data_IF_365015371634
#
_entry.id   IF_365015371634
#
_cell.length_a   1.000
_cell.length_b   1.000
_cell.length_c   1.000
_cell.angle_alpha   90.00
_cell.angle_beta   90.00
_cell.angle_gamma   90.00
#
_symmetry.space_group_name_H-M   'P 1'
#
loop_
_entity.id
_entity.type
_entity.pdbx_description
1 polymer ?
#
# COMPACT_ATOMS: atom_id res chain seq x y z
N UNK A 1 -25.12 -19.44 -18.95
CA UNK A 1 -25.76 -20.94 -17.80
C UNK A 1 -24.72 -21.56 -17.26
N UNK A 2 -23.60 -20.88 -16.72
CA UNK A 2 -22.28 -21.48 -15.42
C UNK A 2 -22.41 -20.61 -14.60
N UNK A 3 -23.19 -19.61 -14.13
CA UNK A 3 -23.08 -19.10 -12.88
C UNK A 3 -24.01 -20.06 -11.66
N UNK A 4 -24.74 -20.87 -12.22
CA UNK A 4 -25.26 -21.71 -10.91
C UNK A 4 -24.69 -22.88 -10.98
N UNK A 5 -23.45 -22.98 -11.58
CA UNK A 5 -22.85 -24.74 -11.35
C UNK A 5 -21.85 -24.10 -10.68
N UNK A 6 -20.98 -22.84 -10.66
CA UNK A 6 -20.30 -22.76 -9.58
C UNK A 6 -20.58 -21.75 -8.16
N UNK A 7 -21.52 -21.95 -8.22
CA UNK A 7 -21.97 -21.76 -6.85
C UNK A 7 -22.22 -22.75 -5.89
N UNK A 8 -22.11 -23.97 -5.98
CA UNK A 8 -22.42 -25.05 -5.19
C UNK A 8 -20.64 -26.19 -5.23
N UNK A 9 -19.93 -25.81 -5.67
CA UNK A 9 -18.66 -26.53 -5.16
C UNK A 9 -17.94 -25.64 -4.24
N UNK A 10 -17.70 -26.04 -3.00
CA UNK A 10 -17.47 -25.60 -2.10
C UNK A 10 -15.92 -24.78 -2.34
N UNK A 11 -14.91 -25.50 -3.56
CA UNK A 11 -13.30 -25.33 -3.81
C UNK A 11 -13.94 -24.15 -4.20
N UNK A 12 -14.78 -23.55 -5.34
CA UNK A 12 -14.84 -22.51 -6.20
C UNK A 12 -15.17 -21.23 -5.13
N UNK A 13 -16.07 -21.60 -4.23
CA UNK A 13 -16.33 -20.30 -3.50
C UNK A 13 -15.07 -20.01 -2.84
N UNK A 14 -14.76 -21.05 -2.06
CA UNK A 14 -13.16 -20.58 -0.95
C UNK A 14 -12.09 -20.22 -2.60
N UNK A 15 -12.15 -20.49 -3.29
CA UNK A 15 -11.16 -19.80 -4.64
C UNK A 15 -11.85 -18.07 -4.82
N UNK A 16 -13.29 -18.10 -4.83
CA UNK A 16 -13.30 -16.97 -5.25
C UNK A 16 -13.37 -15.64 -3.81
N UNK A 17 -13.37 -16.41 -2.52
CA UNK A 17 -13.23 -15.42 -1.72
C UNK A 17 -11.58 -14.98 -1.11
N UNK A 18 -10.88 -16.15 -1.35
CA UNK A 18 -9.48 -15.80 -1.75
C UNK A 18 -8.94 -14.90 -2.64
N UNK A 19 -9.45 -14.95 -3.57
CA UNK A 19 -9.09 -13.88 -5.24
C UNK A 19 -9.66 -12.53 -4.38
N UNK A 20 -11.27 -12.16 -3.68
CA UNK A 20 -11.26 -10.93 -3.26
C UNK A 20 -10.68 -10.81 -2.16
N UNK A 21 -9.90 -11.56 -1.07
CA UNK A 21 -9.47 -10.90 0.30
C UNK A 21 -8.25 -10.86 -0.51
N UNK A 22 -7.43 -11.15 -1.45
CA UNK A 22 -6.20 -10.20 -2.47
C UNK A 22 -6.25 -9.60 -2.81
N UNK A 23 -7.49 -9.31 -3.82
CA UNK A 23 -8.20 -7.90 -4.02
C UNK A 23 -8.17 -6.67 -3.70
N UNK A 24 -8.55 -7.07 -2.03
CA UNK A 24 -8.82 -6.28 -1.03
C UNK A 24 -8.01 -5.61 -0.21
N UNK A 25 -6.93 -6.77 0.03
CA UNK A 25 -5.46 -6.29 0.62
C UNK A 25 -4.47 -5.34 -0.96
N UNK A 26 -4.52 -5.97 -1.64
CA UNK A 26 -3.96 -4.97 -2.80
C UNK A 26 -4.30 -3.72 -2.95
N UNK A 27 -5.93 -3.14 -3.11
CA UNK A 27 -6.63 -2.24 -3.21
C UNK A 27 -6.11 -1.57 -1.57
N UNK A 28 -5.92 -1.74 -0.51
CA UNK A 28 -5.67 -1.37 0.59
C UNK A 28 -3.74 -0.62 0.54
N UNK A 29 -3.30 -1.63 0.09
CA UNK A 29 -1.73 -1.55 0.11
C UNK A 29 -2.02 -0.05 -1.00
N UNK A 30 -2.06 -0.02 -2.20
CA UNK A 30 -2.27 1.00 -3.12
C UNK A 30 -2.85 2.23 -2.58
N UNK A 31 -3.56 1.83 -1.89
CA UNK A 31 -4.15 3.35 -0.97
C UNK A 31 -3.73 3.75 0.13
N UNK A 32 -2.77 3.13 0.88
CA UNK A 32 -1.79 3.77 1.77
C UNK A 32 -0.81 4.47 1.11
N UNK A 33 -0.26 3.49 0.12
CA UNK A 33 0.58 4.63 -0.65
C UNK A 33 0.25 5.33 -1.61
N UNK A 34 -0.45 5.63 -1.97
CA UNK A 34 -1.33 7.37 -2.89
C UNK A 34 -0.94 7.85 -1.65
N UNK A 35 -1.98 7.79 -0.36
CA UNK A 35 -2.01 8.78 0.78
C UNK A 35 -0.66 9.12 1.25
N UNK A 36 -0.08 8.35 1.42
CA UNK A 36 1.36 8.34 1.96
C UNK A 36 2.50 9.37 1.07
N UNK A 37 2.18 9.04 -0.11
CA UNK A 37 2.52 9.89 -1.40
C UNK A 37 2.52 11.38 -0.96
N UNK A 38 0.98 11.39 -1.22
CA UNK A 38 0.43 12.67 -0.50
C UNK A 38 0.92 13.60 0.04
N UNK A 39 1.03 12.92 1.15
CA UNK A 39 1.03 13.50 2.68
C UNK A 39 2.87 14.11 2.58
N UNK A 40 3.81 13.01 1.61
CA UNK A 40 5.09 13.18 1.63
C UNK A 40 5.34 14.92 0.49
N UNK A 41 4.58 14.55 -0.33
CA UNK A 41 4.17 15.53 -1.74
C UNK A 41 3.87 17.18 -0.72
N UNK A 42 2.97 17.26 0.08
CA UNK A 42 2.72 18.46 1.14
C UNK A 42 3.62 18.86 1.86
N UNK A 43 4.22 17.96 2.76
CA UNK A 43 5.50 18.13 3.67
C UNK A 43 6.97 18.49 2.70
N UNK A 44 7.31 17.92 1.76
CA UNK A 44 8.42 17.86 1.09
C UNK A 44 8.57 17.61 -0.23
N UNK A 45 8.05 18.66 -1.10
CA UNK A 45 7.26 18.28 -2.31
C UNK A 45 8.86 17.12 -3.14
N UNK A 46 10.19 17.73 -3.33
CA UNK A 46 11.05 17.63 -3.50
C UNK A 46 11.48 15.73 -3.59
N UNK A 47 11.04 15.23 -2.50
CA UNK A 47 10.87 13.64 -2.64
C UNK A 47 9.93 13.09 -3.00
N UNK A 48 8.60 13.93 -3.24
CA UNK A 48 7.39 12.95 -3.70
C UNK A 48 7.19 11.81 -4.58
N UNK A 49 8.29 12.31 -5.87
CA UNK A 49 8.73 11.45 -6.89
C UNK A 49 9.12 10.51 -6.53
N UNK A 50 10.61 10.10 -5.70
CA UNK A 50 11.07 9.17 -4.77
C UNK A 50 10.50 8.28 -3.86
N UNK A 51 9.02 9.09 -3.35
CA UNK A 51 8.29 8.18 -2.05
C UNK A 51 7.48 7.54 -3.24
N UNK A 52 7.09 8.07 -4.42
CA UNK A 52 6.46 7.27 -5.22
C UNK A 52 6.56 5.94 -5.75
N UNK A 53 8.20 6.11 -6.04
CA UNK A 53 8.62 4.53 -6.85
C UNK A 53 8.80 3.37 -5.53
N UNK A 54 9.59 4.36 -4.40
CA UNK A 54 9.46 3.59 -2.92
C UNK A 54 8.31 2.90 -2.94
N UNK A 55 7.57 3.24 -2.31
CA UNK A 55 5.82 3.03 -1.97
C UNK A 55 5.20 2.21 -2.55
N UNK A 56 5.53 1.83 -4.19
CA UNK A 56 5.12 0.83 -5.29
C UNK A 56 5.32 -0.33 -4.59
N UNK A 57 6.79 -0.15 -3.95
CA UNK A 57 7.19 -1.70 -4.05
C UNK A 57 6.53 -2.58 -2.70
N UNK A 58 6.44 -1.43 -1.85
CA UNK A 58 6.03 -2.20 -0.50
C UNK A 58 4.36 -3.22 -0.61
N UNK A 59 4.64 -4.12 -0.18
CA UNK A 59 3.61 -5.15 -0.36
C UNK A 59 3.15 -5.61 0.68
N UNK A 60 3.36 -5.08 2.37
CA UNK A 60 2.99 -5.30 3.63
C UNK A 60 2.41 -4.29 3.70
N UNK A 61 0.93 -4.14 4.36
CA UNK A 61 0.22 -3.30 5.37
C UNK A 61 1.21 -2.91 6.64
N UNK A 62 1.69 -3.46 7.16
CA UNK A 62 2.65 -3.35 8.04
C UNK A 62 3.20 -2.41 8.62
N UNK A 63 4.14 -2.26 7.14
CA UNK A 63 5.54 -1.38 6.71
C UNK A 63 4.75 0.16 6.87
N UNK A 64 3.80 0.31 5.89
CA UNK A 64 2.70 1.43 5.59
C UNK A 64 3.11 2.19 6.94
N UNK A 65 2.01 1.76 7.91
CA UNK A 65 2.10 2.17 9.41
C UNK A 65 3.80 2.39 10.15
N UNK A 66 4.43 1.69 9.66
CA UNK A 66 5.40 2.46 10.51
C UNK A 66 5.71 3.75 9.58
N UNK A 67 5.98 3.38 7.89
CA UNK A 67 6.17 4.62 7.22
C UNK A 67 5.45 5.98 7.88
N UNK A 68 4.20 5.97 8.14
CA UNK A 68 3.30 6.30 7.77
C UNK A 68 4.00 7.60 9.30
N UNK A 69 4.02 7.03 10.32
CA UNK A 69 4.77 7.27 11.55
C UNK A 69 6.06 8.11 11.44
N UNK A 70 7.21 7.57 10.51
CA UNK A 70 8.00 8.31 10.36
C UNK A 70 7.95 9.24 9.49
N UNK A 71 7.18 9.57 8.57
CA UNK A 71 6.82 10.61 7.58
C UNK A 71 6.17 11.98 8.52
N UNK A 72 5.27 11.14 9.31
CA UNK A 72 4.58 12.64 10.06
C UNK A 72 5.63 12.53 11.12
N UNK A 73 6.49 12.08 11.75
CA UNK A 73 7.22 12.54 13.11
C UNK A 73 8.69 13.17 12.14
N UNK A 74 8.83 13.34 11.02
CA UNK A 74 10.45 13.50 10.50
C UNK A 74 10.11 15.47 10.34
N UNK A 75 11.19 15.74 11.21
CA UNK A 75 11.52 17.02 11.26
C UNK A 75 12.12 17.80 10.27
N UNK A 76 12.47 17.23 9.38
CA UNK A 76 13.22 17.76 8.10
C UNK A 76 13.06 16.89 7.05
N UNK A 77 13.44 17.96 5.98
CA UNK A 77 13.34 16.78 4.75
C UNK A 77 14.39 15.86 4.38
N UNK A 78 15.66 15.86 5.31
CA UNK A 78 17.07 14.95 5.13
C UNK A 78 16.86 13.91 5.88
N UNK A 79 15.70 14.01 6.83
CA UNK A 79 15.62 13.02 8.01
C UNK A 79 14.54 12.22 7.31
N UNK A 80 13.68 12.39 6.37
CA UNK A 80 12.71 11.66 5.45
C UNK A 80 13.68 11.10 4.48
N UNK A 81 14.38 11.77 3.95
CA UNK A 81 15.56 11.11 2.92
C UNK A 81 16.18 9.81 3.20
N UNK A 82 16.94 9.88 4.58
CA UNK A 82 17.66 9.03 5.08
C UNK A 82 16.36 7.79 5.34
N UNK A 83 14.92 8.13 5.89
CA UNK A 83 13.74 7.04 6.01
C UNK A 83 13.78 6.52 4.42
N UNK A 84 13.45 7.02 3.73
CA UNK A 84 13.71 6.38 2.18
C UNK A 84 14.52 5.90 1.66
N UNK A 85 15.65 5.99 1.82
CA UNK A 85 16.81 5.37 1.54
C UNK A 85 17.57 4.05 1.95
N UNK A 86 16.51 3.99 3.54
CA UNK A 86 17.17 2.89 3.83
C UNK A 86 15.87 1.67 3.67
N UNK A 87 14.81 1.75 3.19
CA UNK A 87 13.28 1.42 2.83
C UNK A 87 13.62 0.79 1.58
#
# INVERSE_FOLDING_TARGET
MFDKLLEEDERVIALMAEREERGRIKGEVRGKAELLTTIIEIRFPTLAEKAHSKLQHVKRLREFDQLARLVVTAPDENALRWVLDIW
#
